data_IF_619097026786
#
_entry.id   IF_619097026786
#
_cell.length_a   1.000
_cell.length_b   1.000
_cell.length_c   1.000
_cell.angle_alpha   90.00
_cell.angle_beta   90.00
_cell.angle_gamma   90.00
#
_symmetry.space_group_name_H-M   'P 1'
#
loop_
_entity.id
_entity.type
_entity.pdbx_description
1 polymer ?
#
# COMPACT_ATOMS: atom_id res chain seq x y z
N UNK A 1 -2.08 -29.07 13.74
CA UNK A 1 -3.10 -28.26 13.69
C UNK A 1 -4.57 -28.87 13.34
N UNK A 2 -5.45 -28.42 14.39
CA UNK A 2 -6.84 -29.13 14.17
C UNK A 2 -7.53 -28.13 13.00
N UNK A 3 -8.40 -28.71 12.23
CA UNK A 3 -9.01 -27.91 11.10
C UNK A 3 -10.41 -27.82 11.63
N UNK A 4 -10.93 -26.81 11.62
CA UNK A 4 -12.41 -26.86 11.97
C UNK A 4 -13.14 -25.71 10.45
N UNK A 5 -14.65 -26.39 10.24
CA UNK A 5 -15.41 -26.13 9.31
C UNK A 5 -16.77 -25.04 9.29
N UNK A 6 -16.46 -24.28 8.46
CA UNK A 6 -17.96 -23.46 8.97
C UNK A 6 -18.33 -22.74 7.44
N UNK A 7 -19.45 -22.19 7.14
CA UNK A 7 -20.42 -22.16 6.32
C UNK A 7 -20.52 -20.48 6.31
N UNK A 8 -20.40 -20.43 4.88
CA UNK A 8 -20.96 -18.79 4.76
C UNK A 8 -21.64 -18.77 3.74
N UNK A 9 -22.66 -17.71 3.98
CA UNK A 9 -23.49 -17.08 2.80
C UNK A 9 -22.97 -16.13 2.14
N UNK A 10 -23.23 -15.95 0.66
CA UNK A 10 -22.94 -14.93 0.16
C UNK A 10 -24.08 -14.59 -1.09
N UNK A 11 -24.26 -13.03 -1.17
CA UNK A 11 -25.24 -12.98 -2.50
C UNK A 11 -24.62 -13.14 -3.77
N UNK A 12 -25.28 -13.43 -4.91
CA UNK A 12 -24.76 -13.90 -5.95
C UNK A 12 -23.59 -13.02 -6.76
N UNK A 13 -24.04 -11.46 -6.48
CA UNK A 13 -22.88 -10.67 -7.08
C UNK A 13 -21.75 -10.82 -5.99
N UNK A 14 -21.64 -10.81 -4.90
CA UNK A 14 -20.12 -11.36 -3.70
C UNK A 14 -20.01 -12.69 -4.43
N UNK A 15 -20.11 -13.53 -4.48
CA UNK A 15 -19.88 -15.57 -5.09
C UNK A 15 -19.04 -15.03 -6.17
N UNK A 16 -20.13 -13.93 -6.95
CA UNK A 16 -19.59 -14.32 -8.32
C UNK A 16 -17.88 -13.39 -8.51
N UNK A 17 -17.86 -12.64 -7.40
CA UNK A 17 -16.38 -12.11 -7.71
C UNK A 17 -15.16 -13.00 -7.04
N UNK A 18 -16.13 -13.58 -5.96
CA UNK A 18 -15.23 -14.97 -5.29
C UNK A 18 -14.37 -15.92 -6.38
N UNK A 19 -15.61 -16.64 -7.35
CA UNK A 19 -15.56 -17.22 -8.03
C UNK A 19 -13.87 -16.46 -8.98
N UNK A 20 -14.64 -15.29 -9.65
CA UNK A 20 -13.52 -14.62 -10.58
C UNK A 20 -12.13 -14.80 -9.68
N UNK A 21 -12.02 -14.11 -8.73
CA UNK A 21 -11.14 -13.94 -7.62
C UNK A 21 -10.38 -15.50 -7.61
N UNK A 22 -10.93 -16.51 -7.52
CA UNK A 22 -10.43 -18.32 -7.49
C UNK A 22 -9.65 -18.39 -8.71
N UNK A 23 -10.80 -17.90 -9.98
CA UNK A 23 -10.27 -18.27 -11.41
C UNK A 23 -8.95 -17.42 -11.92
N UNK A 24 -9.30 -16.41 -11.68
CA UNK A 24 -7.93 -14.99 -12.36
C UNK A 24 -6.54 -15.38 -11.07
N UNK A 25 -6.49 -15.95 -10.25
CA UNK A 25 -5.67 -16.21 -9.21
C UNK A 25 -4.77 -17.36 -9.26
N UNK A 26 -5.69 -18.34 -10.24
CA UNK A 26 -5.34 -19.75 -10.16
C UNK A 26 -5.53 -20.65 -8.79
N UNK A 27 -5.96 -20.25 -7.60
CA UNK A 27 -6.79 -21.08 -6.86
C UNK A 27 -7.24 -22.22 -7.13
N UNK A 28 -6.95 -23.83 -6.12
CA UNK A 28 -7.74 -24.62 -6.72
C UNK A 28 -9.24 -24.89 -6.63
N UNK A 29 -9.97 -23.96 -5.27
CA UNK A 29 -10.99 -23.98 -4.60
C UNK A 29 -10.89 -22.40 -4.26
N UNK A 30 -12.99 -22.81 -3.76
CA UNK A 30 -13.02 -21.10 -2.65
C UNK A 30 -12.34 -21.25 -1.30
N UNK A 31 -11.98 -22.09 -0.59
CA UNK A 31 -11.46 -22.86 0.15
C UNK A 31 -10.17 -21.82 0.39
N UNK A 32 -9.41 -22.06 -0.52
CA UNK A 32 -7.79 -21.51 -1.01
C UNK A 32 -7.76 -20.34 -1.05
N UNK A 33 -9.02 -19.50 -1.77
CA UNK A 33 -8.87 -17.99 -2.02
C UNK A 33 -9.27 -17.68 -0.85
N UNK A 34 -10.20 -17.91 0.24
CA UNK A 34 -10.58 -17.13 1.17
C UNK A 34 -9.31 -17.34 2.23
N UNK A 35 -8.60 -18.70 2.59
CA UNK A 35 -7.28 -18.53 3.29
C UNK A 35 -6.80 -17.17 2.86
N UNK A 36 -5.95 -17.76 1.41
CA UNK A 36 -5.18 -16.52 1.12
C UNK A 36 -5.51 -14.76 1.40
N UNK A 37 -7.28 -14.56 1.60
CA UNK A 37 -7.32 -13.25 1.77
C UNK A 37 -7.25 -13.04 2.98
N UNK A 38 -7.43 -14.37 3.98
CA UNK A 38 -7.42 -13.88 5.00
C UNK A 38 -5.84 -13.59 5.86
N UNK A 39 -4.86 -14.90 5.23
CA UNK A 39 -3.67 -14.60 5.83
C UNK A 39 -3.14 -13.16 5.35
N UNK A 40 -3.68 -12.64 4.11
CA UNK A 40 -3.15 -11.32 3.08
C UNK A 40 -3.57 -10.09 4.58
N UNK A 41 -4.64 -10.14 4.97
CA UNK A 41 -5.58 -9.20 6.24
C UNK A 41 -4.63 -9.40 7.16
N UNK A 42 -4.27 -10.51 7.95
CA UNK A 42 -3.42 -10.63 9.16
C UNK A 42 -1.91 -10.02 8.90
N UNK A 43 -1.47 -10.35 7.69
CA UNK A 43 -0.17 -9.86 7.43
C UNK A 43 -0.20 -8.21 7.63
N UNK A 44 -1.01 -7.57 6.89
CA UNK A 44 -1.43 -6.13 7.00
C UNK A 44 -1.67 -5.77 8.46
N UNK A 45 -2.54 -6.28 9.20
CA UNK A 45 -2.71 -5.98 10.90
C UNK A 45 -1.67 -6.25 11.15
N UNK A 46 -0.85 -7.23 11.24
CA UNK A 46 0.67 -7.44 12.17
C UNK A 46 1.74 -6.33 11.25
N UNK A 47 1.67 -5.18 10.52
CA UNK A 47 2.01 -4.28 10.20
C UNK A 47 2.00 -3.12 10.36
N UNK A 48 1.03 -2.95 11.09
CA UNK A 48 0.46 -1.95 12.11
C UNK A 48 0.95 -2.05 13.29
N UNK A 49 1.69 -3.29 13.94
CA UNK A 49 2.36 -3.01 14.97
C UNK A 49 4.08 -2.94 14.50
N UNK A 50 4.71 -2.47 15.49
CA UNK A 50 6.48 -1.86 15.48
C UNK A 50 7.42 -2.34 14.34
N UNK A 51 6.88 -3.47 13.71
CA UNK A 51 7.97 -4.18 13.33
C UNK A 51 8.38 -3.50 11.77
N UNK A 52 9.60 -3.59 11.54
CA UNK A 52 10.71 -3.45 10.95
C UNK A 52 10.55 -3.60 9.03
N UNK A 53 9.73 -2.39 8.88
CA UNK A 53 9.37 -3.23 7.24
C UNK A 53 9.97 -2.01 6.22
N UNK A 54 10.12 -2.38 4.81
CA UNK A 54 10.61 -1.74 3.45
C UNK A 54 9.34 -1.12 3.02
N UNK A 55 9.36 0.01 2.41
CA UNK A 55 8.03 0.37 1.57
C UNK A 55 8.34 1.15 0.76
N UNK A 56 7.37 1.86 -0.61
CA UNK A 56 7.32 3.14 -0.97
C UNK A 56 6.01 3.88 -0.93
N UNK A 57 6.48 4.73 -0.75
CA UNK A 57 4.85 5.76 -1.05
C UNK A 57 5.23 6.51 -2.37
N UNK A 58 4.06 6.44 -2.81
CA UNK A 58 3.56 6.25 -4.66
C UNK A 58 2.82 7.85 -4.58
N UNK A 59 3.31 9.08 -5.01
CA UNK A 59 2.56 10.11 -5.12
C UNK A 59 2.47 10.72 -6.71
N UNK A 60 1.08 10.83 -6.97
CA UNK A 60 0.63 11.04 -8.34
C UNK A 60 -0.33 12.65 -8.37
N UNK A 61 0.72 13.60 -9.14
CA UNK A 61 0.33 15.08 -8.88
C UNK A 61 0.57 15.66 -10.42
N UNK A 62 -0.26 16.68 -10.62
CA UNK A 62 -0.66 17.63 -11.88
C UNK A 62 1.35 18.47 -11.56
N UNK A 63 2.02 17.94 -12.48
CA UNK A 63 3.63 18.56 -12.62
C UNK A 63 3.70 20.33 -12.39
N UNK A 64 2.74 20.93 -13.01
CA UNK A 64 2.60 22.53 -12.88
C UNK A 64 2.66 22.73 -11.59
N UNK A 65 2.24 22.06 -10.81
CA UNK A 65 2.50 22.32 -9.04
C UNK A 65 3.38 22.28 -8.62
N UNK A 66 4.15 22.67 -8.82
CA UNK A 66 6.31 23.04 -8.04
C UNK A 66 5.87 23.20 -6.45
N UNK A 67 5.14 23.18 -6.36
CA UNK A 67 5.03 23.49 -4.42
C UNK A 67 5.04 22.06 -3.78
N UNK A 68 4.19 21.02 -4.36
CA UNK A 68 4.32 19.68 -4.06
C UNK A 68 5.56 19.00 -3.87
N UNK A 69 6.31 19.04 -4.60
CA UNK A 69 8.01 18.50 -4.27
C UNK A 69 8.55 19.18 -3.48
N UNK A 70 8.21 20.62 -3.27
CA UNK A 70 9.05 21.03 -2.63
C UNK A 70 8.69 20.63 -1.16
N UNK A 71 7.45 20.55 -0.82
CA UNK A 71 6.54 20.20 0.29
C UNK A 71 6.82 19.15 0.67
N UNK A 72 6.83 17.75 -0.56
CA UNK A 72 7.45 16.61 -0.20
C UNK A 72 8.81 16.28 0.07
N UNK A 73 9.31 17.24 -0.69
CA UNK A 73 11.15 17.25 0.07
C UNK A 73 11.43 17.54 1.27
N UNK A 74 10.90 18.46 2.09
CA UNK A 74 10.71 19.01 3.27
C UNK A 74 9.90 17.98 4.41
N UNK A 75 9.07 17.69 4.09
CA UNK A 75 8.49 15.88 4.75
C UNK A 75 9.76 15.27 4.79
N UNK A 76 10.37 14.41 3.50
CA UNK A 76 11.30 13.83 3.64
C UNK A 76 12.47 13.90 4.77
N UNK A 77 12.77 15.08 4.51
CA UNK A 77 13.67 15.82 4.98
C UNK A 77 13.70 16.05 6.41
N UNK A 78 12.43 16.04 7.35
CA UNK A 78 12.05 16.00 8.91
C UNK A 78 12.22 14.22 8.86
N UNK A 79 12.35 12.93 7.90
CA UNK A 79 12.32 11.92 8.12
C UNK A 79 13.39 11.05 7.71
N UNK A 80 14.12 12.03 7.46
CA UNK A 80 15.67 11.49 6.62
C UNK A 80 16.60 10.09 7.31
N UNK A 81 15.62 9.42 8.65
CA UNK A 81 16.69 8.39 9.31
C UNK A 81 15.32 7.47 8.29
N UNK A 82 14.47 7.64 7.87
CA UNK A 82 13.62 6.29 7.35
C UNK A 82 13.38 6.55 6.14
N UNK A 83 13.61 7.50 5.24
CA UNK A 83 13.52 7.69 4.07
C UNK A 83 15.13 7.59 3.45
N UNK A 84 14.63 6.06 2.38
CA UNK A 84 15.73 5.78 1.73
C UNK A 84 16.82 6.62 0.32
N UNK A 85 15.56 6.96 -0.59
CA UNK A 85 15.37 7.67 -1.22
C UNK A 85 14.48 8.26 -1.95
N UNK A 86 14.28 9.16 -3.20
CA UNK A 86 12.95 9.62 -3.73
C UNK A 86 13.43 9.80 -5.27
N UNK A 87 12.55 9.15 -6.64
CA UNK A 87 12.87 9.24 -7.76
C UNK A 87 11.19 9.78 -8.12
N UNK A 88 11.75 10.57 -9.42
CA UNK A 88 10.38 11.44 -10.11
C UNK A 88 10.41 10.77 -11.20
N UNK A 89 9.11 10.78 -11.88
CA UNK A 89 8.85 9.67 -13.07
C UNK A 89 8.04 11.00 -14.00
N UNK A 90 8.27 11.44 -15.23
CA UNK A 90 7.03 12.17 -15.55
C UNK A 90 5.93 11.05 -16.52
N UNK A 91 4.83 10.97 -16.03
CA UNK A 91 3.83 9.91 -16.68
C UNK A 91 2.96 10.88 -17.82
N UNK A 92 2.82 11.91 -18.07
CA UNK A 92 2.96 12.06 -19.21
C UNK A 92 2.60 13.66 -19.57
N UNK A 93 2.41 14.83 -19.86
CA UNK A 93 2.49 16.18 -19.99
C UNK A 93 2.18 16.94 -18.96
N UNK A 94 1.12 16.25 -18.23
CA UNK A 94 0.28 16.72 -17.37
C UNK A 94 0.67 16.41 -16.23
N UNK A 95 0.95 14.85 -16.02
CA UNK A 95 1.21 13.76 -14.60
C UNK A 95 2.46 13.50 -14.28
N UNK A 96 3.02 13.59 -12.93
CA UNK A 96 3.66 13.38 -12.17
C UNK A 96 3.84 12.13 -11.24
N UNK A 97 4.93 11.50 -11.14
CA UNK A 97 4.66 10.23 -10.22
C UNK A 97 5.88 10.52 -9.58
N UNK A 98 5.93 10.28 -8.04
CA UNK A 98 6.96 10.79 -7.52
C UNK A 98 7.33 9.44 -6.48
N UNK A 99 7.90 8.11 -6.40
CA UNK A 99 8.23 7.28 -5.84
C UNK A 99 9.06 7.36 -4.77
N UNK A 100 8.81 7.41 -3.07
CA UNK A 100 9.80 7.75 -2.24
C UNK A 100 10.26 6.40 -0.99
N UNK A 101 10.91 5.68 -1.22
CA UNK A 101 11.68 4.31 -0.55
C UNK A 101 11.55 4.64 0.70
N UNK A 102 11.18 4.06 1.66
CA UNK A 102 10.92 4.44 3.25
C UNK A 102 11.26 2.81 3.41
N UNK A 103 11.87 2.88 4.90
CA UNK A 103 12.49 1.55 5.61
C UNK A 103 12.52 2.33 7.08
N UNK A 104 11.67 1.00 8.27
CA UNK A 104 11.30 1.28 9.14
C UNK A 104 10.03 0.70 10.02
N UNK A 105 9.90 1.54 11.49
CA UNK A 105 8.80 0.52 12.07
C UNK A 105 7.71 1.45 11.31
N UNK A 106 6.85 0.03 11.04
CA UNK A 106 5.22 0.30 10.31
C UNK A 106 4.42 1.37 10.37
N UNK A 107 4.42 1.66 11.78
CA UNK A 107 3.73 2.87 12.39
C UNK A 107 4.23 3.85 11.93
N UNK A 108 5.70 4.18 11.68
CA UNK A 108 6.21 5.50 11.64
C UNK A 108 6.31 5.81 10.27
N UNK A 109 6.18 4.64 9.13
CA UNK A 109 6.03 4.57 7.32
C UNK A 109 5.00 4.78 7.26
N UNK A 110 3.72 4.60 8.52
CA UNK A 110 2.48 4.78 7.91
C UNK A 110 2.11 6.65 8.15
N UNK A 111 2.42 7.33 9.34
CA UNK A 111 2.98 8.44 9.46
C UNK A 111 3.45 9.41 8.27
N UNK A 112 4.62 8.86 7.62
CA UNK A 112 5.30 9.60 6.72
C UNK A 112 4.13 9.85 5.43
N UNK A 113 3.59 8.57 5.36
CA UNK A 113 3.11 8.33 4.56
C UNK A 113 1.88 9.40 3.98
N UNK A 114 1.02 9.68 5.34
CA UNK A 114 -0.45 10.50 5.72
C UNK A 114 0.26 11.73 5.17
N UNK A 115 1.26 12.29 5.85
CA UNK A 115 2.03 13.51 5.86
C UNK A 115 1.69 14.10 4.48
N UNK A 116 2.81 12.88 3.64
CA UNK A 116 3.13 13.20 2.14
C UNK A 116 1.62 13.19 1.09
N UNK A 117 0.73 12.03 1.49
CA UNK A 117 -0.53 11.85 0.63
C UNK A 117 -1.86 13.04 0.87
N UNK A 118 -1.56 13.74 2.41
CA UNK A 118 -2.04 15.07 2.73
C UNK A 118 -1.41 16.02 2.30
N UNK A 119 -1.27 16.36 1.36
CA UNK A 119 -0.32 17.28 0.43
C UNK A 119 -1.64 17.88 -0.28
N UNK A 120 -1.89 18.95 0.06
CA UNK A 120 -2.75 19.47 -1.14
C UNK A 120 -2.58 19.27 -2.75
N UNK A 121 -3.44 18.59 -3.56
CA UNK A 121 -2.70 18.69 -4.73
C UNK A 121 -2.46 17.39 -5.11
N UNK A 122 -2.48 16.13 -4.32
CA UNK A 122 -2.31 14.90 -4.72
C UNK A 122 -3.40 14.44 -4.97
N UNK A 123 -3.45 13.56 -6.18
CA UNK A 123 -4.62 13.20 -6.49
C UNK A 123 -4.70 11.80 -6.39
N UNK A 124 -3.18 10.90 -6.01
CA UNK A 124 -3.51 9.84 -5.78
C UNK A 124 -1.92 9.79 -4.86
N UNK A 125 -2.42 8.60 -3.80
CA UNK A 125 -1.32 8.68 -3.04
C UNK A 125 -1.16 6.79 -1.92
N UNK A 126 -0.55 6.44 -2.20
CA UNK A 126 -0.08 4.93 -1.72
C UNK A 126 1.13 4.60 -0.94
N UNK A 127 0.11 3.90 0.10
CA UNK A 127 1.58 3.45 0.88
C UNK A 127 1.60 1.86 0.73
N UNK A 128 2.86 1.37 0.10
CA UNK A 128 3.28 -0.35 -0.26
C UNK A 128 4.21 -0.60 1.07
N UNK A 129 3.96 -1.49 1.67
CA UNK A 129 4.89 -1.97 2.72
C UNK A 129 5.45 -3.77 2.27
N UNK A 130 6.53 -4.08 2.25
CA UNK A 130 6.79 -5.58 2.69
C UNK A 130 7.68 -5.48 3.93
N UNK A 131 7.73 -6.83 4.11
CA UNK A 131 8.42 -7.39 5.39
C UNK A 131 9.99 -7.07 5.07
N UNK A 132 11.00 -6.50 6.06
CA UNK A 132 12.13 -6.08 5.83
C UNK A 132 13.49 -7.17 6.58
N UNK A 133 12.90 -8.01 7.37
CA UNK A 133 13.99 -8.66 8.18
C UNK A 133 13.60 -9.85 8.26
#
# INVERSE_FOLDING_TARGET
MSVSRFGVSLDEELLKALDNYVSDNGFANRSQAIRHLIEKNMVEEKWKCDNIVAGAVVLVFNQSKTDILEKSSRIQAQHKEHVLSAQGFYLNDINYMEIIAVKGPSRILTGIADQLISIRGIQHGKLVMSKAG
#
